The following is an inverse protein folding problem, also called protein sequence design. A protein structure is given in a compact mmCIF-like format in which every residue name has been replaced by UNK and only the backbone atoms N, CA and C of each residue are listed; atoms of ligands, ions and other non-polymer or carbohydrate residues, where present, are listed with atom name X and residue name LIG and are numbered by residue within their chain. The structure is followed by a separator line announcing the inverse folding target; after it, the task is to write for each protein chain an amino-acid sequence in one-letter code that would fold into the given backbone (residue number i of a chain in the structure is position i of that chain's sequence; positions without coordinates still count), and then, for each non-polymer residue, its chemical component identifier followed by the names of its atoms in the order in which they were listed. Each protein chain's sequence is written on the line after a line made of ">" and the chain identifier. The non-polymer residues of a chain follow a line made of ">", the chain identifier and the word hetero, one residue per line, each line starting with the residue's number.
data_IF_267403110779
#
_entry.id   IF_267403110779
#
_cell.length_a   1.000
_cell.length_b   1.000
_cell.length_c   1.000
_cell.angle_alpha   90.00
_cell.angle_beta   90.00
_cell.angle_gamma   90.00
#
_symmetry.space_group_name_H-M   'P 1'
#
loop_
_entity.id
_entity.type
_entity.pdbx_description
1 polymer ?
#
# COMPACT_ATOMS: atom_id res chain seq x y z
N UNK A 1 -0.13 3.41 -7.96
CA UNK A 1 0.84 4.24 -8.46
C UNK A 1 0.29 5.46 -8.54
N UNK A 2 1.07 6.69 -8.04
CA UNK A 2 0.54 8.12 -7.97
C UNK A 2 1.10 9.03 -8.29
N UNK A 3 1.25 9.93 -9.41
CA UNK A 3 2.30 10.83 -9.80
C UNK A 3 2.27 11.43 -9.51
N UNK A 4 1.91 12.21 -8.27
CA UNK A 4 2.26 12.97 -7.39
C UNK A 4 3.09 12.83 -6.20
N UNK A 5 3.59 11.27 -6.02
CA UNK A 5 4.36 11.01 -5.35
C UNK A 5 5.85 10.72 -6.01
N UNK A 6 5.77 10.75 -7.40
CA UNK A 6 6.82 10.52 -8.06
C UNK A 6 7.76 11.28 -8.85
N UNK A 7 8.81 11.03 -9.32
CA UNK A 7 9.84 12.26 -10.22
C UNK A 7 9.74 11.57 -11.18
N UNK A 8 9.33 12.87 -11.92
CA UNK A 8 9.72 12.22 -13.50
C UNK A 8 10.69 11.29 -14.17
N UNK A 9 11.67 11.38 -13.04
CA UNK A 9 13.34 10.59 -13.46
C UNK A 9 12.36 8.77 -13.34
N UNK A 10 12.20 9.08 -11.77
CA UNK A 10 11.32 7.49 -11.37
C UNK A 10 10.58 6.56 -11.60
N UNK A 11 9.51 7.92 -12.89
CA UNK A 11 8.07 7.47 -13.38
C UNK A 11 8.65 6.84 -15.01
N UNK A 12 10.01 7.76 -15.32
CA UNK A 12 10.45 6.60 -16.91
C UNK A 12 10.99 5.65 -16.40
N UNK A 13 11.65 5.57 -15.13
CA UNK A 13 12.08 3.98 -14.76
C UNK A 13 11.40 3.29 -14.75
N UNK A 14 10.12 3.46 -13.60
CA UNK A 14 9.23 2.26 -13.56
C UNK A 14 8.36 1.69 -15.18
N UNK A 15 8.37 2.98 -16.14
CA UNK A 15 7.24 3.20 -16.85
C UNK A 15 7.45 2.93 -18.34
N UNK A 16 9.05 2.98 -18.67
CA UNK A 16 9.12 3.45 -19.83
C UNK A 16 9.63 2.00 -20.85
N UNK A 17 9.56 1.63 -20.37
CA UNK A 17 9.73 -0.17 -21.03
C UNK A 17 8.67 -0.72 -21.30
N UNK A 18 7.22 -0.03 -20.71
CA UNK A 18 5.90 -0.57 -20.82
C UNK A 18 4.91 -0.22 -21.54
N UNK A 19 5.67 1.48 -21.69
CA UNK A 19 4.29 2.38 -22.69
C UNK A 19 5.00 2.64 -23.43
N UNK A 20 4.16 3.63 -24.81
CA UNK A 20 5.15 4.55 -25.56
C UNK A 20 5.53 5.91 -25.24
N UNK A 21 6.42 6.18 -25.81
CA UNK A 21 7.27 7.57 -25.75
C UNK A 21 6.62 8.57 -25.21
N UNK A 22 5.25 8.72 -26.62
CA UNK A 22 4.38 9.65 -26.65
C UNK A 22 3.77 9.72 -25.24
N UNK A 23 3.14 8.72 -24.86
CA UNK A 23 2.82 8.54 -23.49
C UNK A 23 3.35 8.98 -21.96
N UNK A 24 4.37 8.68 -22.14
CA UNK A 24 5.57 8.44 -21.41
C UNK A 24 5.68 10.10 -20.58
N UNK A 25 5.83 11.07 -21.79
CA UNK A 25 5.77 12.67 -22.33
C UNK A 25 5.17 12.91 -21.75
N UNK A 26 3.87 12.43 -22.71
CA UNK A 26 2.51 13.23 -22.02
C UNK A 26 2.12 13.31 -20.43
N UNK A 27 2.61 11.79 -19.61
CA UNK A 27 2.73 11.81 -18.30
C UNK A 27 3.43 12.23 -17.29
N UNK A 28 5.06 12.29 -18.01
CA UNK A 28 6.03 12.68 -17.19
C UNK A 28 5.64 14.39 -16.42
N UNK A 29 4.80 14.94 -17.20
CA UNK A 29 4.26 16.51 -17.12
C UNK A 29 3.75 17.29 -15.93
N UNK A 30 2.91 16.01 -15.29
CA UNK A 30 2.28 15.85 -14.39
C UNK A 30 2.76 15.16 -12.72
N UNK A 31 4.30 14.19 -13.06
CA UNK A 31 4.91 14.21 -11.80
C UNK A 31 5.08 15.28 -10.88
N UNK A 32 4.85 14.34 -9.45
CA UNK A 32 5.03 15.58 -8.69
C UNK A 32 4.02 16.95 -8.13
N UNK A 33 2.50 16.60 -9.13
CA UNK A 33 1.89 17.51 -9.12
C UNK A 33 0.36 17.01 -8.64
N UNK A 34 -0.03 17.74 -7.94
CA UNK A 34 -1.74 17.27 -7.51
C UNK A 34 -2.07 16.99 -9.09
N UNK A 35 -3.11 16.28 -8.56
CA UNK A 35 -4.23 16.02 -10.02
C UNK A 35 -5.85 17.03 -9.83
N UNK A 36 -5.91 17.86 -10.99
CA UNK A 36 -7.06 18.61 -10.94
C UNK A 36 -8.12 18.02 -11.93
N UNK A 37 -8.78 18.60 -12.01
CA UNK A 37 -10.24 18.60 -13.00
C UNK A 37 -9.66 18.58 -14.38
N UNK A 38 -8.87 19.53 -14.84
CA UNK A 38 -8.47 20.36 -15.91
C UNK A 38 -7.54 19.27 -16.42
N UNK A 39 -6.35 19.04 -15.75
CA UNK A 39 -5.67 17.56 -15.86
C UNK A 39 -6.43 16.62 -16.32
N UNK A 40 -6.85 15.84 -15.61
CA UNK A 40 -7.88 14.56 -15.94
C UNK A 40 -8.73 14.89 -16.96
N UNK A 41 -9.23 16.14 -17.41
CA UNK A 41 -10.05 16.25 -19.00
C UNK A 41 -8.90 16.07 -20.12
N UNK A 42 -8.29 16.96 -19.85
CA UNK A 42 -6.79 17.23 -20.69
C UNK A 42 -6.37 15.40 -21.13
N UNK A 43 -6.20 14.62 -20.21
CA UNK A 43 -5.31 12.97 -20.34
C UNK A 43 -6.40 12.57 -20.89
N UNK A 44 -7.79 12.80 -20.95
CA UNK A 44 -8.81 12.19 -21.17
C UNK A 44 -9.19 12.51 -23.29
N UNK A 45 -9.07 13.72 -23.27
CA UNK A 45 -8.89 14.09 -24.30
C UNK A 45 -8.08 13.90 -25.31
N UNK A 46 -6.96 13.25 -24.82
CA UNK A 46 -5.33 13.04 -25.41
C UNK A 46 -5.81 11.63 -25.68
N UNK A 47 -6.86 11.15 -25.59
CA UNK A 47 -6.96 9.52 -25.20
C UNK A 47 -5.79 8.67 -24.22
N UNK A 48 -5.39 9.37 -23.43
CA UNK A 48 -3.71 8.61 -22.77
C UNK A 48 -4.87 7.52 -22.16
N UNK A 49 -4.55 6.34 -22.47
CA UNK A 49 -4.42 5.04 -21.99
C UNK A 49 -3.58 4.31 -21.05
N UNK A 50 -3.64 3.37 -19.92
CA UNK A 50 -2.46 2.82 -19.84
C UNK A 50 -3.52 0.95 -19.93
N UNK A 51 -2.93 0.05 -20.94
CA UNK A 51 -3.14 -0.96 -20.68
C UNK A 51 -3.12 -1.92 -19.41
N UNK A 52 -4.08 -2.45 -18.92
CA UNK A 52 -4.53 -3.24 -17.40
C UNK A 52 -3.52 -4.42 -17.59
N UNK A 53 -2.81 -4.99 -18.82
CA UNK A 53 -1.12 -6.07 -17.96
C UNK A 53 -0.54 -4.94 -17.92
N UNK A 54 -0.25 -3.81 -18.29
CA UNK A 54 0.98 -3.22 -18.39
C UNK A 54 1.39 -2.94 -16.82
N UNK A 55 -0.09 -2.10 -16.34
CA UNK A 55 -0.46 -1.60 -15.27
C UNK A 55 -0.10 -2.42 -13.85
N UNK A 56 -0.62 -4.24 -14.47
CA UNK A 56 -0.55 -5.13 -13.40
C UNK A 56 1.07 -5.42 -13.16
N UNK A 57 1.77 -5.68 -14.75
CA UNK A 57 3.00 -5.19 -14.39
C UNK A 57 3.72 -4.74 -13.53
N UNK A 58 3.82 -3.22 -13.84
CA UNK A 58 4.33 -2.41 -12.73
C UNK A 58 3.86 -2.49 -11.37
N UNK A 59 2.61 -2.56 -11.38
CA UNK A 59 2.26 -2.68 -9.75
C UNK A 59 3.12 -4.03 -9.48
N UNK A 60 3.20 -5.05 -9.96
CA UNK A 60 3.87 -6.29 -9.36
C UNK A 60 4.99 -6.43 -9.45
N UNK A 61 6.03 -5.40 -10.16
CA UNK A 61 6.98 -5.68 -10.19
C UNK A 61 7.80 -4.58 -9.35
N UNK A 62 7.07 -3.80 -9.46
CA UNK A 62 7.77 -1.93 -9.04
C UNK A 62 6.68 -1.34 -7.78
N UNK A 63 5.78 -1.46 -7.46
CA UNK A 63 4.84 -1.09 -6.08
C UNK A 63 4.95 -2.28 -4.93
N UNK A 64 4.40 -3.14 -5.71
CA UNK A 64 4.22 -4.45 -4.17
C UNK A 64 5.87 -4.58 -3.82
N UNK A 65 7.49 -4.80 -4.21
CA UNK A 65 8.22 -4.38 -4.26
C UNK A 65 8.35 -3.29 -2.76
N UNK A 66 7.92 -2.23 -3.51
CA UNK A 66 8.51 -0.94 -2.73
C UNK A 66 8.02 -1.19 -1.39
N UNK A 67 6.58 -1.59 -1.62
CA UNK A 67 5.76 -1.69 -0.21
C UNK A 67 5.85 -2.48 0.73
N UNK A 68 6.66 -4.02 0.22
CA UNK A 68 7.26 -4.48 1.59
C UNK A 68 8.24 -4.12 1.99
N UNK A 69 9.35 -3.47 1.41
CA UNK A 69 10.64 -2.75 1.80
C UNK A 69 9.78 -1.66 2.79
N UNK A 70 9.27 -0.91 2.70
CA UNK A 70 8.16 0.38 3.45
C UNK A 70 7.84 -0.48 4.64
N UNK A 71 6.87 -1.65 4.55
CA UNK A 71 6.47 -2.46 5.37
C UNK A 71 7.79 -2.91 6.41
N UNK A 72 8.24 -3.81 5.98
CA UNK A 72 9.98 -4.12 6.73
C UNK A 72 10.34 -2.61 7.19
N UNK A 73 10.62 -1.97 6.91
CA UNK A 73 11.12 -0.35 7.84
C UNK A 73 10.35 -0.35 8.93
N UNK A 74 9.17 -0.11 8.82
CA UNK A 74 8.91 -0.42 10.13
C UNK A 74 8.05 -1.26 11.17
N UNK A 75 8.35 -2.82 10.50
CA UNK A 75 8.22 -4.01 11.13
C UNK A 75 9.08 -4.58 10.83
N UNK A 76 10.47 -4.57 11.20
CA UNK A 76 11.53 -5.53 11.28
C UNK A 76 11.33 -6.80 11.31
N UNK A 77 10.28 -7.48 12.29
CA UNK A 77 10.06 -8.97 12.02
C UNK A 77 9.23 -9.56 10.80
N UNK A 78 9.12 -9.00 9.85
CA UNK A 78 8.09 -8.77 8.36
C UNK A 78 8.41 -10.64 8.34
N UNK A 79 9.94 -10.46 7.85
CA UNK A 79 9.90 -12.25 6.81
C UNK A 79 10.19 -12.83 8.05
N UNK A 80 9.84 -13.29 9.36
CA UNK A 80 9.58 -14.10 10.20
C UNK A 80 8.44 -14.77 10.18
N UNK A 81 7.32 -13.82 9.98
CA UNK A 81 6.05 -13.96 9.65
C UNK A 81 5.04 -15.15 8.76
N UNK A 82 4.33 -15.68 8.87
CA UNK A 82 3.37 -16.43 7.88
C UNK A 82 3.58 -15.68 6.85
N UNK A 83 3.74 -16.19 5.64
CA UNK A 83 3.12 -15.33 4.42
C UNK A 83 2.17 -14.70 4.37
N UNK A 84 0.59 -15.39 4.79
CA UNK A 84 -0.61 -14.25 5.03
C UNK A 84 0.11 -13.68 5.71
N UNK A 85 0.17 -13.29 7.28
CA UNK A 85 0.57 -12.51 8.16
C UNK A 85 1.27 -11.17 7.24
N UNK A 86 2.31 -11.65 6.30
CA UNK A 86 3.37 -10.77 5.80
C UNK A 86 2.16 -9.96 4.57
N UNK A 87 1.72 -10.49 3.92
CA UNK A 87 0.31 -10.13 2.96
C UNK A 87 -0.58 -8.66 3.76
N UNK A 88 -0.93 -9.19 4.69
CA UNK A 88 -1.84 -8.52 5.21
C UNK A 88 -1.46 -7.60 5.74
N UNK A 89 -0.13 -7.16 6.58
CA UNK A 89 0.74 -6.21 6.67
C UNK A 89 1.10 -4.94 5.67
N UNK A 90 1.65 -5.77 4.57
CA UNK A 90 1.78 -5.31 3.10
C UNK A 90 0.65 -4.23 2.78
N UNK A 91 -0.49 -5.15 2.81
CA UNK A 91 -1.86 -4.50 2.28
C UNK A 91 -1.91 -3.41 3.31
N UNK A 92 -1.82 -3.51 4.74
CA UNK A 92 -2.12 -2.40 5.39
C UNK A 92 -1.48 -0.99 5.31
N UNK A 93 0.17 -1.30 5.00
CA UNK A 93 0.64 -0.15 4.74
C UNK A 93 0.66 0.21 2.97
N UNK A 94 0.26 -0.36 2.03
CA UNK A 94 -0.37 -0.06 0.93
C UNK A 94 -0.55 0.73 0.96
N UNK A 95 -2.44 1.05 1.92
CA UNK A 95 -3.50 1.57 2.07
C UNK A 95 -2.99 2.95 2.95
N UNK A 96 -2.35 3.05 3.98
CA UNK A 96 -1.83 3.75 5.13
C UNK A 96 -0.40 4.48 4.76
N UNK A 97 0.07 3.91 4.43
CA UNK A 97 1.58 4.69 4.52
C UNK A 97 2.04 4.07 5.88
N UNK A 98 3.90 4.11 5.24
CA UNK A 98 4.75 3.59 6.20
C UNK A 98 5.02 4.37 7.75
N UNK A 99 3.76 6.04 7.65
CA UNK A 99 4.57 6.26 8.90
C UNK A 99 3.64 6.02 10.15
N UNK A 100 4.11 6.20 10.99
CA UNK A 100 4.29 5.40 12.55
C UNK A 100 4.73 7.01 13.88
N UNK A 101 4.23 7.79 13.09
CA UNK A 101 4.56 9.11 13.76
C UNK A 101 4.37 9.21 15.20
N UNK A 102 4.70 9.44 16.33
CA UNK A 102 3.99 9.16 17.60
C UNK A 102 3.36 10.52 18.03
N UNK A 103 3.34 11.31 17.41
CA UNK A 103 1.99 12.82 17.65
C UNK A 103 1.32 12.55 17.04
N UNK A 104 1.00 11.31 15.96
CA UNK A 104 0.00 11.48 15.20
C UNK A 104 -0.96 10.49 15.22
N UNK A 105 -2.56 10.39 16.55
CA UNK A 105 -3.34 9.94 16.96
C UNK A 105 -3.55 8.90 16.15
N UNK A 106 -3.89 9.15 14.76
CA UNK A 106 -4.37 8.30 13.50
C UNK A 106 -3.51 6.75 12.82
N UNK A 107 -2.03 7.16 13.71
CA UNK A 107 -1.12 5.96 13.95
C UNK A 107 -0.66 5.08 15.14
N UNK A 108 -1.48 5.30 16.29
CA UNK A 108 -1.83 4.83 17.16
C UNK A 108 -1.85 3.02 16.33
N UNK A 109 -2.38 2.65 15.97
CA UNK A 109 -2.69 0.92 16.11
C UNK A 109 -1.34 0.48 14.99
N UNK A 110 -1.15 1.59 14.56
CA UNK A 110 0.36 1.37 13.53
C UNK A 110 1.58 0.87 14.50
N UNK A 111 1.76 1.82 15.70
CA UNK A 111 3.02 1.71 16.37
C UNK A 111 2.98 0.18 17.29
N UNK A 112 1.50 0.28 17.87
CA UNK A 112 1.05 -1.12 18.69
C UNK A 112 1.20 -2.16 18.56
N UNK A 113 1.04 -2.05 16.60
CA UNK A 113 1.20 -3.42 15.85
C UNK A 113 3.12 -3.20 15.82
N UNK A 114 3.69 -2.51 15.83
CA UNK A 114 5.22 -2.13 16.22
C UNK A 114 5.55 -3.41 17.03
N UNK A 115 4.80 -2.76 18.23
CA UNK A 115 5.00 -3.68 20.00
C UNK A 115 4.75 -4.57 19.79
N UNK A 116 3.30 -4.85 19.22
CA UNK A 116 3.25 -6.24 19.21
C UNK A 116 3.68 -7.43 18.16
N UNK A 117 4.33 -7.04 17.29
CA UNK A 117 5.48 -7.81 16.64
C UNK A 117 6.59 -7.92 17.67
N UNK A 118 7.25 -6.89 18.27
CA UNK A 118 8.19 -6.79 18.70
C UNK A 118 8.28 -7.70 20.33
N UNK A 119 7.52 -7.61 21.22
CA UNK A 119 7.08 -8.41 21.90
C UNK A 119 6.78 -9.99 21.76
N UNK A 120 6.27 -10.28 20.57
CA UNK A 120 6.18 -11.64 20.18
C UNK A 120 4.44 -11.97 20.27
N UNK A 121 3.87 -11.00 20.74
CA UNK A 121 2.22 -10.91 20.88
C UNK A 121 1.27 -10.98 19.70
N UNK A 122 1.44 -11.42 18.67
CA UNK A 122 0.68 -11.81 17.51
C UNK A 122 -0.21 -11.87 17.55
N UNK A 123 -1.23 -12.64 18.03
CA UNK A 123 -1.95 -13.02 18.25
C UNK A 123 -3.36 -11.26 18.68
N UNK A 124 -2.69 -10.24 19.24
CA UNK A 124 -2.69 -8.85 19.44
C UNK A 124 -3.36 -8.33 17.97
N UNK A 125 -2.57 -8.16 17.33
CA UNK A 125 -2.37 -7.14 15.88
C UNK A 125 -3.88 -7.85 14.65
N UNK A 126 -4.33 -8.90 14.98
CA UNK A 126 -5.90 -8.96 14.11
C UNK A 126 -6.89 -7.84 14.55
N UNK A 127 -6.89 -7.78 16.17
CA UNK A 127 -7.79 -6.27 16.89
C UNK A 127 -7.48 -5.32 16.89
N UNK A 128 -5.90 -4.77 16.77
CA UNK A 128 -5.14 -3.65 16.41
C UNK A 128 -5.34 -3.18 14.94
N UNK A 129 -5.86 -4.08 14.07
CA UNK A 129 -6.25 -3.74 12.57
C UNK A 129 -7.55 -3.18 12.12
N UNK A 130 -8.64 -4.15 13.05
CA UNK A 130 -9.79 -3.87 13.39
C UNK A 130 -10.39 -2.26 13.89
N UNK A 131 -9.43 -1.88 15.04
CA UNK A 131 -9.55 -0.50 15.81
C UNK A 131 -9.27 0.13 14.80
N UNK A 132 -8.38 0.51 13.51
CA UNK A 132 -8.09 1.41 12.65
C UNK A 132 -9.51 1.99 12.18
N UNK A 133 -10.95 0.97 12.15
CA UNK A 133 -12.12 1.44 11.32
C UNK A 133 -12.54 2.60 12.42
N UNK A 134 -11.88 2.85 13.20
CA UNK A 134 -12.71 4.05 14.03
C UNK A 134 -11.94 5.44 13.39
N UNK A 135 -11.00 5.45 12.70
CA UNK A 135 -10.49 6.70 11.59
C UNK A 135 -11.34 6.82 10.65
N UNK A 136 -12.42 6.07 9.92
CA UNK A 136 -13.44 5.79 8.80
C UNK A 136 -14.56 5.54 9.18
N UNK A 137 -15.51 5.65 9.94
CA UNK A 137 -16.29 5.72 10.75
C UNK A 137 -17.67 5.55 9.70
N UNK A 138 -17.68 5.78 8.42
CA UNK A 138 -18.40 6.15 7.25
C UNK A 138 -18.16 5.73 5.83
N UNK A 139 -17.00 4.78 6.04
CA UNK A 139 -16.44 4.33 4.46
C UNK A 139 -16.56 2.56 4.82
N UNK A 140 -17.71 2.17 4.29
CA UNK A 140 -17.78 1.34 4.21
C UNK A 140 -16.67 0.24 3.39
N UNK A 141 -15.87 0.62 2.40
CA UNK A 141 -14.85 -0.26 1.59
C UNK A 141 -13.72 0.24 2.83
N UNK A 142 -13.31 1.18 3.48
CA UNK A 142 -11.93 0.86 4.15
C UNK A 142 -12.40 -0.22 5.14
N UNK A 143 -13.73 -0.33 5.76
CA UNK A 143 -13.62 -0.90 6.85
C UNK A 143 -14.03 -2.59 6.66
N UNK A 144 -14.73 -2.87 5.38
CA UNK A 144 -14.23 -4.31 4.76
C UNK A 144 -12.97 -4.57 4.68
N UNK A 145 -12.11 -3.11 4.35
CA UNK A 145 -10.35 -3.88 3.72
C UNK A 145 -10.16 -4.21 5.38
N UNK A 146 -10.18 -3.38 6.23
CA UNK A 146 -9.59 -3.69 7.69
C UNK A 146 -10.02 -5.51 8.24
N UNK A 147 -11.36 -5.61 7.91
CA UNK A 147 -11.65 -6.80 8.03
C UNK A 147 -11.06 -8.01 7.56
N UNK A 148 -10.91 -8.02 6.08
CA UNK A 148 -10.29 -8.77 5.33
C UNK A 148 -8.91 -9.05 5.89
N UNK A 149 -8.26 -7.74 6.07
CA UNK A 149 -6.75 -7.69 6.30
C UNK A 149 -6.60 -8.38 7.65
N UNK A 150 -7.30 -8.42 8.93
CA UNK A 150 -7.29 -8.86 10.20
C UNK A 150 -7.47 -10.52 10.23
N UNK A 151 -8.71 -10.92 9.27
CA UNK A 151 -9.11 -11.77 8.89
C UNK A 151 -7.82 -12.56 8.31
N UNK A 152 -6.93 -12.26 7.55
CA UNK A 152 -6.02 -12.75 6.24
C UNK A 152 -4.85 -13.21 7.13
N UNK A 153 -4.58 -12.33 8.34
CA UNK A 153 -3.87 -12.21 9.40
C UNK A 153 -3.71 -13.31 10.30
N UNK A 154 -5.26 -13.44 11.26
CA UNK A 154 -5.54 -14.73 11.83
C UNK A 154 -5.58 -15.79 11.11
N UNK A 155 -5.85 -15.92 9.87
CA UNK A 155 -5.41 -17.35 9.20
C UNK A 155 -4.22 -17.56 8.90
N UNK A 156 -3.11 -16.63 8.99
CA UNK A 156 -1.65 -16.57 8.89
C UNK A 156 -1.32 -17.30 10.13
N UNK A 157 -1.60 -16.90 11.07
CA UNK A 157 -1.45 -17.28 12.54
C UNK A 157 -1.79 -18.92 13.17
N UNK A 158 -3.62 -19.03 12.75
CA UNK A 158 -4.66 -20.09 12.47
C UNK A 158 -3.09 -21.58 11.79
N UNK A 159 -2.82 -21.08 10.81
CA UNK A 159 -1.68 -21.81 10.16
C UNK A 159 -0.14 -22.30 10.64
N UNK A 160 0.03 -21.59 11.21
CA UNK A 160 1.29 -21.88 11.90
C UNK A 160 1.06 -22.56 13.38
N UNK A 161 -0.02 -23.17 14.07
CA UNK A 161 -0.35 -23.94 14.61
C UNK A 161 -1.01 -25.65 14.49
N UNK A 162 -1.16 -25.46 13.40
CA UNK A 162 -1.68 -27.14 12.45
C UNK A 162 -0.88 -27.67 12.07
N UNK A 163 -0.02 -28.51 13.50
CA UNK A 163 0.43 -29.60 13.14
C UNK A 163 0.56 -30.87 13.94
#
# INVERSE_FOLDING_TARGET
>A
YDLRFVSEAKFKEDWQDFLDQAIITALALFCQQAGNKETAARLKRDNIKIPFTDASRVFSSKTIPKTIVETAKIYPQLNTLNGLCQAALVSLVYNRGNSVDPNEDRRKEMRRIATALEDGTLGQIPDLILDMKRLWPRSEGLRKRRDQEAALFGRGLASEIGY
#
